data_IF_240674910417
#
_entry.id   IF_240674910417
#
_cell.length_a   1.000
_cell.length_b   1.000
_cell.length_c   1.000
_cell.angle_alpha   90.00
_cell.angle_beta   90.00
_cell.angle_gamma   90.00
#
_symmetry.space_group_name_H-M   'P 1'
#
loop_
_entity.id
_entity.type
_entity.pdbx_description
1 polymer ?
#
# COMPACT_ATOMS: atom_id res chain seq x y z
N UNK A 1 -60.57 -42.15 3.54
CA UNK A 1 -59.70 -42.16 2.05
C UNK A 1 -59.91 -41.16 1.61
N UNK A 2 -57.98 -40.86 1.38
CA UNK A 2 -57.78 -39.90 0.60
C UNK A 2 -58.76 -38.60 0.31
N UNK A 3 -58.42 -37.59 0.88
CA UNK A 3 -58.11 -35.67 -0.10
C UNK A 3 -57.46 -35.67 -0.85
N UNK A 4 -57.56 -35.64 -1.84
CA UNK A 4 -56.50 -35.04 -3.16
C UNK A 4 -56.61 -33.64 -3.49
N UNK A 5 -55.90 -33.23 -3.13
CA UNK A 5 -55.23 -31.31 -3.32
C UNK A 5 -54.81 -31.78 -4.60
N UNK A 6 -55.27 -30.54 -5.54
CA UNK A 6 -54.68 -30.00 -6.93
C UNK A 6 -54.14 -28.82 -6.56
N UNK A 7 -52.97 -28.48 -6.54
CA UNK A 7 -51.85 -26.93 -6.71
C UNK A 7 -52.18 -26.64 -7.51
N UNK A 8 -52.61 -25.09 -7.83
CA UNK A 8 -52.27 -24.36 -8.16
C UNK A 8 -52.55 -22.78 -7.98
N UNK A 9 -52.33 -21.72 -8.08
CA UNK A 9 -52.47 -20.10 -8.21
C UNK A 9 -51.89 -19.73 -6.60
N UNK A 10 -50.69 -19.66 -6.16
CA UNK A 10 -50.04 -18.43 -5.79
C UNK A 10 -49.70 -17.86 -6.62
N UNK A 11 -50.46 -16.50 -6.50
CA UNK A 11 -50.07 -15.48 -7.34
C UNK A 11 -49.32 -14.46 -6.44
N UNK A 12 -48.14 -14.42 -7.52
CA UNK A 12 -46.92 -14.08 -6.93
C UNK A 12 -46.94 -12.47 -7.14
N UNK A 13 -46.94 -11.42 -6.18
CA UNK A 13 -47.09 -10.37 -6.54
C UNK A 13 -45.65 -9.84 -7.17
N UNK A 14 -45.74 -9.49 -8.53
CA UNK A 14 -44.70 -9.11 -9.91
C UNK A 14 -44.07 -7.75 -9.19
N UNK A 15 -44.25 -7.73 -7.87
CA UNK A 15 -43.54 -5.84 -7.66
C UNK A 15 -42.42 -6.30 -7.62
N UNK A 16 -41.60 -6.74 -8.40
CA UNK A 16 -40.09 -6.79 -8.58
C UNK A 16 -39.36 -5.52 -9.32
N UNK A 17 -39.91 -4.49 -9.32
CA UNK A 17 -39.40 -3.83 -9.90
C UNK A 17 -39.75 -1.78 -10.02
N UNK A 18 -39.48 -1.34 -8.95
CA UNK A 18 -39.56 0.12 -8.61
C UNK A 18 -39.07 0.94 -7.14
N UNK A 19 -38.43 -0.07 -6.79
CA UNK A 19 -37.01 1.00 -5.53
C UNK A 19 -35.55 1.24 -6.45
N UNK A 20 -35.88 2.06 -7.13
CA UNK A 20 -34.82 2.67 -7.95
C UNK A 20 -33.92 2.96 -6.61
N UNK A 21 -32.96 2.34 -6.99
CA UNK A 21 -31.79 3.18 -6.04
C UNK A 21 -30.89 4.43 -6.77
N UNK A 22 -32.06 5.39 -6.18
CA UNK A 22 -32.08 7.02 -6.22
C UNK A 22 -31.15 7.22 -5.04
N UNK A 23 -29.95 6.58 -5.13
CA UNK A 23 -29.03 7.32 -4.00
C UNK A 23 -28.36 8.64 -4.73
N UNK A 24 -29.09 9.72 -4.41
CA UNK A 24 -28.91 11.18 -4.73
C UNK A 24 -27.35 11.27 -3.76
N UNK A 25 -26.30 11.01 -4.05
CA UNK A 25 -25.34 11.39 -3.48
C UNK A 25 -24.97 12.64 -3.56
N UNK A 26 -25.06 13.52 -2.27
CA UNK A 26 -24.64 14.79 -2.45
C UNK A 26 -23.46 15.20 -2.81
N UNK A 27 -23.53 16.68 -3.45
CA UNK A 27 -22.33 17.05 -3.73
C UNK A 27 -21.11 17.53 -2.33
N UNK A 28 -21.84 17.56 -1.22
CA UNK A 28 -20.65 17.43 -0.19
C UNK A 28 -20.14 15.71 0.30
N UNK A 29 -21.04 15.27 -0.15
CA UNK A 29 -20.18 13.65 0.47
C UNK A 29 -19.39 13.11 -1.11
N UNK A 30 -19.88 13.68 -2.41
CA UNK A 30 -18.58 13.51 -3.91
C UNK A 30 -17.03 14.39 -3.16
N UNK A 31 -17.16 15.35 -2.20
CA UNK A 31 -16.56 16.58 -2.18
C UNK A 31 -15.27 16.00 -0.72
N UNK A 32 -15.87 15.60 0.26
CA UNK A 32 -15.60 14.74 1.21
C UNK A 32 -14.78 13.58 0.60
N UNK A 33 -15.42 12.28 0.31
CA UNK A 33 -14.52 11.21 -1.06
C UNK A 33 -13.47 11.37 -1.52
N UNK A 34 -13.70 12.82 -2.87
CA UNK A 34 -12.00 13.02 -3.22
C UNK A 34 -11.07 13.54 -2.12
N UNK A 35 -11.38 14.38 -0.79
CA UNK A 35 -10.82 14.58 -0.27
C UNK A 35 -9.94 13.56 0.65
N UNK A 36 -10.70 12.54 0.47
CA UNK A 36 -10.02 11.30 1.95
C UNK A 36 -8.73 10.44 0.85
N UNK A 37 -9.57 10.42 -0.72
CA UNK A 37 -8.96 9.69 -1.52
C UNK A 37 -7.53 10.26 -1.85
N UNK A 38 -7.23 11.54 -2.12
CA UNK A 38 -6.07 12.40 -2.56
C UNK A 38 -5.24 12.66 -0.70
N UNK A 39 -5.83 12.74 0.20
CA UNK A 39 -5.35 12.78 1.36
C UNK A 39 -5.00 11.23 1.29
N UNK A 40 -5.20 10.23 1.85
CA UNK A 40 -4.51 8.32 1.31
C UNK A 40 -3.48 8.49 0.46
N UNK A 41 -3.53 8.91 -0.95
CA UNK A 41 -2.49 8.77 -1.89
C UNK A 41 -1.14 9.77 -1.22
N UNK A 42 -1.52 10.96 -0.55
CA UNK A 42 -0.64 11.56 -0.40
C UNK A 42 0.08 11.02 0.95
N UNK A 43 -0.33 10.65 1.74
CA UNK A 43 0.04 9.83 3.09
C UNK A 43 0.91 8.84 2.43
N UNK A 44 0.64 8.09 1.71
CA UNK A 44 1.06 6.53 1.44
C UNK A 44 2.05 7.06 0.48
N UNK A 45 2.41 7.96 -0.08
CA UNK A 45 3.34 8.21 -0.98
C UNK A 45 4.49 9.06 0.13
N UNK A 46 4.05 9.81 1.03
CA UNK A 46 5.25 10.13 2.11
C UNK A 46 5.66 9.01 2.80
N UNK A 47 4.73 8.30 3.41
CA UNK A 47 5.82 7.14 3.82
C UNK A 47 6.37 6.11 2.81
N UNK A 48 6.56 6.40 1.28
CA UNK A 48 7.34 5.23 0.51
C UNK A 48 8.67 6.52 0.53
N UNK A 49 8.56 7.62 0.67
CA UNK A 49 9.75 9.07 0.79
C UNK A 49 10.63 8.78 2.22
N UNK A 50 9.62 8.60 3.25
CA UNK A 50 10.22 8.11 4.14
C UNK A 50 11.24 6.90 4.10
N UNK A 51 10.56 5.62 3.56
CA UNK A 51 11.39 4.32 3.53
C UNK A 51 12.48 5.00 2.71
N UNK A 52 12.50 5.27 1.54
CA UNK A 52 13.49 5.65 0.60
C UNK A 52 14.88 6.43 1.54
N UNK A 53 14.47 7.42 1.87
CA UNK A 53 15.46 8.38 2.96
C UNK A 53 15.88 6.96 3.64
N UNK A 54 15.45 6.53 4.50
CA UNK A 54 16.10 5.89 5.87
C UNK A 54 16.78 4.48 5.05
N UNK A 55 16.65 3.89 3.21
CA UNK A 55 17.58 3.05 2.96
C UNK A 55 18.73 3.82 2.48
N UNK A 56 18.28 4.86 2.29
CA UNK A 56 19.88 6.13 1.29
C UNK A 56 20.64 6.04 2.78
N UNK A 57 20.35 5.98 3.68
CA UNK A 57 20.77 6.08 5.00
C UNK A 57 21.85 4.93 5.25
N UNK A 58 20.88 3.64 5.31
CA UNK A 58 21.30 2.43 5.72
C UNK A 58 22.72 2.18 4.31
N UNK A 59 22.72 2.95 3.67
CA UNK A 59 23.33 2.79 1.86
C UNK A 59 24.63 3.20 2.95
N UNK A 60 24.36 4.70 3.11
CA UNK A 60 25.85 5.23 3.42
C UNK A 60 25.87 4.77 4.67
N UNK A 61 26.10 4.28 5.95
CA UNK A 61 26.52 3.39 6.77
C UNK A 61 27.49 2.11 6.22
N UNK A 62 26.66 1.07 5.36
CA UNK A 62 27.18 0.33 4.25
C UNK A 62 28.52 0.64 3.82
N UNK A 63 28.85 2.00 2.82
CA UNK A 63 29.81 2.42 2.82
C UNK A 63 31.10 2.77 3.30
N UNK A 64 30.45 3.12 4.60
CA UNK A 64 31.39 3.69 5.84
C UNK A 64 32.25 2.90 6.47
N UNK A 65 31.23 1.87 6.74
CA UNK A 65 31.82 0.61 7.05
C UNK A 65 33.05 -0.38 6.02
N UNK A 66 32.22 -0.67 4.90
CA UNK A 66 33.49 -0.97 3.55
C UNK A 66 34.46 -0.23 3.40
N UNK A 67 34.69 1.01 3.49
CA UNK A 67 36.24 2.40 3.87
C UNK A 67 36.84 1.92 5.02
N UNK A 68 36.10 1.64 6.00
CA UNK A 68 37.10 0.91 7.31
C UNK A 68 37.67 -0.29 6.80
N UNK A 69 36.59 -1.18 6.55
CA UNK A 69 37.21 -2.58 6.16
C UNK A 69 39.13 -2.32 5.39
N UNK A 70 38.65 -1.34 4.03
CA UNK A 70 39.34 -1.11 3.22
C UNK A 70 40.88 0.00 3.72
N UNK A 71 40.34 0.54 4.20
CA UNK A 71 41.50 1.25 5.56
C UNK A 71 42.36 0.01 5.89
N UNK A 72 41.81 -0.88 6.69
CA UNK A 72 42.49 -1.52 7.28
C UNK A 72 44.02 -2.48 6.60
N UNK A 73 43.59 -2.11 5.03
CA UNK A 73 44.29 -2.84 4.53
C UNK A 73 45.72 -2.44 4.25
N UNK A 74 46.06 -1.15 4.51
CA UNK A 74 47.06 -0.80 4.56
C UNK A 74 48.04 -0.08 5.80
N UNK A 75 47.63 -0.56 7.04
CA UNK A 75 48.13 -0.39 8.77
C UNK A 75 48.29 -1.13 8.97
N UNK A 76 49.74 -1.22 9.80
CA UNK A 76 50.59 -1.90 10.74
C UNK A 76 50.03 -2.60 11.97
N UNK A 77 48.65 -3.15 11.92
CA UNK A 77 48.55 -3.84 12.94
C UNK A 77 49.05 -5.20 12.75
N UNK A 78 49.00 -6.11 13.62
CA UNK A 78 48.85 -7.81 13.57
C UNK A 78 47.71 -8.20 12.96
N UNK A 79 48.21 -9.46 12.19
CA UNK A 79 46.71 -10.14 12.14
C UNK A 79 45.76 -10.82 13.06
N UNK A 80 45.75 -10.41 14.67
CA UNK A 80 44.78 -10.48 15.18
C UNK A 80 44.06 -9.53 15.44
N UNK A 81 44.38 -7.98 15.43
CA UNK A 81 43.28 -7.09 15.59
C UNK A 81 42.46 -6.85 14.32
N UNK A 82 43.42 -7.46 13.61
CA UNK A 82 42.86 -7.42 11.65
C UNK A 82 41.45 -7.71 11.87
N UNK A 83 41.54 -8.80 12.48
CA UNK A 83 40.66 -10.42 12.86
C UNK A 83 39.17 -9.59 13.61
N UNK A 84 39.77 -9.29 14.42
CA UNK A 84 38.46 -8.54 15.45
C UNK A 84 37.67 -7.73 15.11
N UNK A 85 38.63 -6.45 14.18
CA UNK A 85 37.98 -5.63 13.40
C UNK A 85 36.63 -6.14 12.52
N UNK A 86 37.28 -7.02 11.23
CA UNK A 86 36.88 -7.82 10.46
C UNK A 86 35.57 -8.58 10.76
N UNK A 87 35.77 -9.17 12.23
CA UNK A 87 34.62 -10.11 12.27
C UNK A 87 33.48 -9.19 13.45
N UNK A 88 33.51 -7.62 13.71
CA UNK A 88 32.94 -6.46 14.00
C UNK A 88 31.85 -6.32 12.92
N UNK A 89 33.11 -5.63 11.68
CA UNK A 89 32.62 -5.42 10.55
C UNK A 89 31.74 -6.34 9.86
N UNK A 90 31.61 -7.56 10.18
CA UNK A 90 30.81 -8.13 9.45
C UNK A 90 29.65 -8.40 10.14
N UNK A 91 29.94 -8.36 11.52
CA UNK A 91 28.48 -7.93 12.24
C UNK A 91 27.54 -7.15 12.22
N UNK A 92 28.50 -6.27 11.94
CA UNK A 92 27.37 -4.99 11.79
C UNK A 92 26.74 -4.88 9.92
N UNK A 93 27.24 -5.50 9.52
CA UNK A 93 26.85 -5.48 7.37
C UNK A 93 25.78 -6.69 7.61
N UNK A 94 25.88 -7.58 8.49
CA UNK A 94 25.08 -8.30 8.76
C UNK A 94 23.58 -7.71 9.35
N UNK A 95 23.73 -7.04 10.59
CA UNK A 95 22.74 -6.66 11.05
C UNK A 95 22.06 -5.29 10.05
N UNK A 96 22.54 -4.46 9.13
CA UNK A 96 22.23 -3.53 7.92
C UNK A 96 21.70 -4.38 6.94
N UNK A 97 22.09 -5.69 6.73
CA UNK A 97 21.27 -6.24 5.87
C UNK A 97 20.02 -6.69 6.23
N UNK A 98 19.43 -7.04 7.07
CA UNK A 98 18.44 -7.34 7.88
C UNK A 98 17.61 -6.52 7.52
N UNK A 99 18.04 -4.79 8.07
CA UNK A 99 17.06 -3.86 8.10
C UNK A 99 17.14 -3.13 6.83
N UNK A 100 18.25 -3.90 5.89
CA UNK A 100 17.53 -3.32 4.22
C UNK A 100 15.97 -4.41 3.90
N UNK A 101 16.56 -5.51 4.19
CA UNK A 101 15.50 -6.59 3.92
C UNK A 101 14.27 -6.22 4.29
N UNK A 102 13.88 -5.97 5.70
CA UNK A 102 13.07 -5.18 6.56
C UNK A 102 12.10 -3.78 5.66
N UNK A 103 13.13 -2.98 5.44
CA UNK A 103 12.15 -1.51 4.79
C UNK A 103 11.81 -2.34 3.49
N UNK A 104 12.54 -2.95 2.92
CA UNK A 104 12.25 -3.13 1.21
C UNK A 104 11.06 -4.23 1.23
N UNK A 105 10.32 -4.82 2.45
CA UNK A 105 9.23 -5.06 2.29
C UNK A 105 8.60 -4.51 3.28
N UNK A 106 8.38 -3.45 3.51
CA UNK A 106 7.67 -2.35 4.24
C UNK A 106 7.41 -1.64 2.62
N UNK A 107 8.35 -1.31 1.65
CA UNK A 107 8.01 -0.48 0.63
C UNK A 107 7.56 -1.18 -0.21
N UNK A 108 7.09 -2.82 -0.56
CA UNK A 108 6.24 -3.44 -1.22
C UNK A 108 5.25 -3.27 -0.93
N UNK A 109 5.26 -3.57 0.71
CA UNK A 109 3.83 -3.14 0.64
C UNK A 109 2.96 -1.66 0.67
N UNK A 110 4.16 -0.30 1.21
CA UNK A 110 3.52 0.87 0.09
C UNK A 110 2.97 0.70 -1.42
N UNK A 111 3.50 -0.07 -1.96
CA UNK A 111 3.52 -0.12 -3.89
C UNK A 111 2.35 -0.60 -3.84
N UNK A 112 1.91 -2.13 -2.83
CA UNK A 112 0.79 -2.71 -2.91
C UNK A 112 -0.33 -1.57 -2.91
N UNK A 113 -0.64 -1.07 -1.59
CA UNK A 113 -1.45 -0.10 -1.36
C UNK A 113 -1.72 1.31 -2.28
N UNK A 114 -0.53 1.43 -3.42
CA UNK A 114 -0.71 2.64 -4.23
C UNK A 114 -1.37 2.34 -5.39
N UNK A 115 -0.93 0.77 -6.19
CA UNK A 115 -1.98 0.39 -6.37
C UNK A 115 -3.49 0.17 -6.73
N UNK A 116 -4.05 -0.10 -5.09
CA UNK A 116 -5.23 -0.11 -4.75
C UNK A 116 -5.68 1.07 -4.68
N UNK A 117 -4.72 1.98 -3.94
CA UNK A 117 -5.76 3.32 -4.06
C UNK A 117 -5.19 3.76 -5.73
N UNK A 118 -4.73 3.48 -6.54
CA UNK A 118 -4.72 3.89 -8.09
C UNK A 118 -6.20 3.43 -8.62
N UNK A 119 -6.49 1.89 -8.47
CA UNK A 119 -7.96 1.36 -8.57
C UNK A 119 -8.95 1.95 -8.23
N UNK A 120 -8.80 2.60 -7.00
CA UNK A 120 -9.97 3.06 -5.98
C UNK A 120 -10.63 4.64 -6.67
N UNK A 121 -9.23 5.36 -6.70
CA UNK A 121 -9.12 6.53 -7.81
C UNK A 121 -9.76 6.32 -9.20
N UNK A 122 -9.65 5.81 -10.03
CA UNK A 122 -9.71 5.24 -11.36
C UNK A 122 -11.27 5.48 -11.48
N UNK A 123 -12.13 3.78 -10.09
CA UNK A 123 -13.28 3.93 -10.47
C UNK A 123 -14.06 5.59 -9.39
N UNK A 124 -13.53 6.07 -8.77
CA UNK A 124 -14.23 7.10 -8.88
C UNK A 124 -14.26 8.16 -9.52
N UNK A 125 -13.39 8.41 -10.25
CA UNK A 125 -13.50 9.56 -11.19
C UNK A 125 -14.39 8.89 -12.34
N UNK A 126 -14.56 7.52 -12.44
CA UNK A 126 -15.93 7.08 -13.79
C UNK A 126 -17.34 7.41 -12.87
N UNK A 127 -16.95 7.22 -11.70
CA UNK A 127 -18.48 7.14 -11.34
C UNK A 127 -19.12 9.21 -11.53
N UNK A 128 -17.82 9.65 -11.09
CA UNK A 128 -18.23 11.23 -10.94
C UNK A 128 -18.58 11.50 -12.58
N UNK A 129 -17.89 11.15 -13.06
CA UNK A 129 -17.85 10.96 -15.14
C UNK A 129 -19.24 10.54 -15.49
N UNK A 130 -20.01 10.11 -15.18
CA UNK A 130 -21.38 9.40 -15.13
C UNK A 130 -22.29 10.10 -14.35
N UNK A 131 -22.34 10.37 -13.43
CA UNK A 131 -23.35 10.64 -12.44
C UNK A 131 -23.02 12.65 -12.15
N UNK A 132 -22.09 13.40 -12.98
CA UNK A 132 -22.00 14.53 -12.86
C UNK A 132 -22.70 14.94 -14.09
N UNK A 133 -23.13 13.99 -15.44
CA UNK A 133 -23.32 14.22 -16.19
C UNK A 133 -25.06 13.96 -16.35
N UNK A 134 -25.78 12.97 -15.41
CA UNK A 134 -26.98 12.88 -14.76
C UNK A 134 -28.04 13.76 -14.90
N UNK A 135 -28.50 14.69 -16.11
CA UNK A 135 -30.02 15.04 -15.94
C UNK A 135 -31.08 14.40 -15.56
N UNK A 136 -31.66 14.20 -14.29
CA UNK A 136 -32.81 13.68 -14.52
C UNK A 136 -34.01 14.27 -15.17
N UNK A 137 -34.79 13.31 -15.85
CA UNK A 137 -36.03 13.53 -16.93
C UNK A 137 -37.17 13.50 -16.03
#
# INVERSE_FOLDING_TARGET
MTVIMPSSLLTVPTDLLSNSWNYVVDVRTLDRVSETLETRVRLTKLEGEAIFTELTLVQQQIDEVLKSIEGMKGTLGGGKERLEIAEGAFGELTRMQLEVEEKVGRMGRVMDVMDELGMELDLWLRYQSTNRNYKPR
#
